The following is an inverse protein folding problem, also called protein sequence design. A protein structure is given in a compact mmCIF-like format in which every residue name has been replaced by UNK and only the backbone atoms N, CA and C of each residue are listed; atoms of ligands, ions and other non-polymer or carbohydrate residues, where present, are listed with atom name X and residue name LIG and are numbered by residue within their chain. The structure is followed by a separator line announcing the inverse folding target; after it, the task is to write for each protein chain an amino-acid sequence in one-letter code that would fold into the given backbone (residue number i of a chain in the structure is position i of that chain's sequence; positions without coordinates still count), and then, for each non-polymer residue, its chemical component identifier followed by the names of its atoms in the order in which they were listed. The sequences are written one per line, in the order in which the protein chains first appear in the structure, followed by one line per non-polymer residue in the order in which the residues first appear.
data_IF_732720169782
#
_entry.id   IF_732720169782
#
_cell.length_a   1.000
_cell.length_b   1.000
_cell.length_c   1.000
_cell.angle_alpha   90.00
_cell.angle_beta   90.00
_cell.angle_gamma   90.00
#
_symmetry.space_group_name_H-M   'P 1'
#
loop_
_entity.id
_entity.type
_entity.pdbx_description
1 polymer ?
#
# COMPACT_ATOMS: atom_id res chain seq x y z
N UNK A 1 -12.26 0.23 -4.50
CA UNK A 1 -11.19 -0.02 -2.90
C UNK A 1 -11.27 1.61 -3.20
N UNK A 2 -10.51 2.09 -2.25
CA UNK A 2 -9.61 3.84 -2.29
C UNK A 2 -8.41 3.90 -2.01
N UNK A 3 -7.75 4.36 -2.64
CA UNK A 3 -6.01 4.69 -2.23
C UNK A 3 -5.96 5.99 -1.43
N UNK A 4 -5.24 5.79 -0.34
CA UNK A 4 -4.14 6.73 0.27
C UNK A 4 -3.25 6.91 0.26
N UNK A 5 -2.17 8.11 0.25
CA UNK A 5 -0.78 8.45 -0.22
C UNK A 5 -0.76 8.39 1.26
N UNK A 6 0.40 7.44 1.78
CA UNK A 6 0.87 7.52 3.19
C UNK A 6 2.59 7.90 2.58
N UNK A 7 3.34 8.55 2.76
CA UNK A 7 4.78 8.55 3.05
C UNK A 7 5.30 8.30 3.80
N UNK A 8 4.46 7.92 5.12
CA UNK A 8 5.08 7.55 6.31
C UNK A 8 5.23 6.19 6.31
N UNK A 9 4.80 5.40 5.36
CA UNK A 9 4.76 3.97 5.35
C UNK A 9 5.83 3.32 4.26
N UNK A 10 6.49 2.40 4.71
CA UNK A 10 7.65 1.90 3.58
C UNK A 10 6.79 1.01 2.60
N UNK A 11 5.85 0.39 2.93
CA UNK A 11 5.20 -0.44 1.25
C UNK A 11 3.66 0.30 1.13
N UNK A 12 3.36 -0.42 0.20
CA UNK A 12 1.39 0.15 0.05
C UNK A 12 1.33 -1.43 1.11
N UNK A 13 0.15 -0.94 1.83
CA UNK A 13 -0.51 -1.86 2.88
C UNK A 13 -1.85 -1.77 2.60
N UNK A 14 -1.98 -3.51 2.45
CA UNK A 14 -3.76 -3.90 2.62
C UNK A 14 -3.99 -4.63 3.35
N UNK A 15 -5.74 -3.78 3.34
CA UNK A 15 -6.23 -4.72 3.94
C UNK A 15 -6.68 -5.85 3.73
N UNK A 16 -6.60 -7.08 4.77
CA UNK A 16 -6.92 -8.99 4.59
C UNK A 16 -7.64 -8.91 3.49
N UNK A 17 -9.23 -8.45 4.25
CA UNK A 17 -10.36 -8.64 3.37
C UNK A 17 -10.04 -8.24 1.76
N UNK A 18 -9.42 -7.26 1.57
CA UNK A 18 -9.15 -6.84 -0.29
C UNK A 18 -8.48 -7.56 -0.10
N UNK A 19 -7.30 -8.23 0.47
CA UNK A 19 -6.01 -9.44 -0.34
C UNK A 19 -6.88 -10.55 0.06
N UNK A 20 -7.78 -11.20 0.02
CA UNK A 20 -8.10 -12.61 -0.24
C UNK A 20 -9.14 -12.25 -1.73
N UNK A 21 -9.69 -10.85 -1.73
CA UNK A 21 -10.21 -10.95 -2.66
C UNK A 21 -10.13 -10.96 -4.31
N UNK A 22 -8.51 -10.25 -4.11
CA UNK A 22 -7.79 -10.00 -5.20
C UNK A 22 -6.72 -11.32 -5.15
N UNK A 23 -6.88 -12.56 -4.41
CA UNK A 23 -5.68 -13.47 -4.30
C UNK A 23 -4.70 -13.37 -3.85
N UNK A 24 -4.27 -12.66 -3.29
CA UNK A 24 -2.63 -11.95 -2.69
C UNK A 24 -2.23 -13.13 -1.27
N UNK A 25 -1.51 -13.65 -1.25
CA UNK A 25 -1.01 -14.73 -0.63
C UNK A 25 0.09 -13.97 0.11
N UNK A 26 0.12 -14.29 1.61
CA UNK A 26 1.10 -13.89 2.59
C UNK A 26 2.00 -14.64 2.66
N UNK A 27 2.98 -14.21 2.66
CA UNK A 27 4.73 -14.88 2.58
C UNK A 27 5.22 -15.26 3.79
N UNK A 28 5.37 -14.02 4.26
CA UNK A 28 6.13 -13.76 5.54
C UNK A 28 5.40 -13.33 6.14
N UNK A 29 5.47 -13.37 7.68
CA UNK A 29 5.67 -12.38 8.71
C UNK A 29 6.14 -11.63 9.18
N UNK A 30 6.20 -10.15 9.36
CA UNK A 30 6.91 -8.68 9.91
C UNK A 30 6.61 -8.46 10.53
N UNK A 31 7.05 -7.48 11.89
CA UNK A 31 6.67 -7.05 12.51
C UNK A 31 6.62 -5.42 11.90
N UNK A 32 5.07 -4.30 11.81
CA UNK A 32 5.36 -3.06 12.00
C UNK A 32 5.21 -2.28 13.01
N UNK A 33 5.76 -1.28 12.94
CA UNK A 33 5.00 -0.02 13.87
C UNK A 33 4.75 0.75 13.70
N UNK A 34 3.36 0.95 14.66
CA UNK A 34 2.22 1.73 14.14
C UNK A 34 2.09 2.85 15.56
N UNK A 35 1.46 3.85 15.44
CA UNK A 35 1.07 4.72 16.30
C UNK A 35 0.72 4.47 17.48
N UNK A 36 -0.13 2.73 17.52
CA UNK A 36 -0.64 2.05 18.38
C UNK A 36 0.30 1.26 18.94
N UNK A 37 1.39 1.22 18.33
CA UNK A 37 1.97 -0.40 19.07
C UNK A 37 2.60 -1.00 17.91
N UNK A 38 3.52 -2.34 18.00
CA UNK A 38 3.37 -3.11 16.63
C UNK A 38 2.83 -4.04 16.74
N UNK A 39 2.26 -4.21 15.60
CA UNK A 39 1.36 -5.31 14.63
C UNK A 39 2.02 -6.30 14.58
N UNK A 40 2.20 -7.41 13.64
CA UNK A 40 2.33 -8.57 12.90
C UNK A 40 1.14 -8.10 11.50
N UNK A 41 2.80 -8.49 10.10
CA UNK A 41 1.56 -7.95 8.84
C UNK A 41 1.91 -8.89 8.30
N UNK A 42 1.65 -9.36 6.64
CA UNK A 42 2.41 -10.32 5.94
C UNK A 42 3.20 -9.51 4.94
N UNK A 43 4.22 -9.88 4.98
CA UNK A 43 4.68 -9.47 3.52
C UNK A 43 3.40 -10.14 2.49
N UNK A 44 4.12 -9.52 1.08
CA UNK A 44 3.74 -10.17 -0.43
C UNK A 44 3.97 -8.96 -1.39
N UNK A 45 3.76 -9.42 -2.60
CA UNK A 45 4.26 -8.44 -4.09
C UNK A 45 3.14 -8.59 -4.88
N UNK A 46 2.58 -7.36 -5.51
CA UNK A 46 2.04 -7.01 -6.68
C UNK A 46 2.97 -7.15 -7.68
N UNK A 47 2.26 -7.82 -8.57
CA UNK A 47 2.76 -8.51 -9.89
C UNK A 47 2.69 -7.03 -11.07
N UNK A 48 1.48 -6.67 -10.26
CA UNK A 48 1.13 -5.15 -11.09
C UNK A 48 0.10 -4.60 -10.62
N UNK A 49 0.26 -2.80 -10.44
CA UNK A 49 -0.78 -2.48 -9.61
C UNK A 49 -1.11 -0.98 -10.74
N UNK A 50 -2.00 -0.38 -10.68
CA UNK A 50 -2.69 0.16 -11.42
C UNK A 50 -3.32 1.63 -10.93
N UNK A 51 -2.97 2.46 -11.01
CA UNK A 51 -3.99 3.84 -10.83
C UNK A 51 -4.32 4.96 -11.44
N UNK A 52 -5.48 5.22 -12.12
CA UNK A 52 -5.11 6.42 -12.92
C UNK A 52 -4.75 5.64 -13.94
N UNK A 53 -3.64 6.33 -14.83
CA UNK A 53 -2.36 6.27 -16.17
C UNK A 53 -1.65 5.39 -15.47
N UNK A 54 -1.04 5.33 -14.28
CA UNK A 54 0.06 4.95 -13.61
C UNK A 54 -0.17 3.10 -13.38
N UNK A 55 1.17 2.31 -13.82
CA UNK A 55 0.84 0.97 -13.94
C UNK A 55 2.58 0.63 -13.05
N UNK A 56 2.55 0.42 -12.21
CA UNK A 56 3.85 -0.16 -11.43
C UNK A 56 3.85 -1.65 -11.76
N UNK A 57 4.57 -2.23 -11.58
CA UNK A 57 5.02 -4.06 -10.91
C UNK A 57 6.06 -4.37 -10.31
N UNK A 58 6.16 -5.13 -10.13
CA UNK A 58 6.57 -5.74 -8.55
C UNK A 58 6.72 -4.91 -7.55
N UNK A 59 5.93 -4.20 -6.95
CA UNK A 59 5.29 -3.27 -6.09
C UNK A 59 5.19 -4.50 -4.96
N UNK A 60 6.33 -4.22 -3.70
CA UNK A 60 6.36 -4.68 -2.50
C UNK A 60 4.94 -4.58 -1.59
N UNK A 61 4.29 -4.71 -0.95
CA UNK A 61 3.48 -4.71 -0.23
C UNK A 61 3.28 -5.58 1.24
N UNK A 62 2.52 -4.84 2.07
CA UNK A 62 1.75 -6.01 2.80
C UNK A 62 0.75 -6.13 2.96
N UNK A 63 0.26 -7.09 4.11
CA UNK A 63 -1.14 -7.46 3.99
C UNK A 63 -1.10 -7.43 5.88
N UNK A 64 -2.33 -6.75 6.06
CA UNK A 64 -2.20 -6.23 7.36
C UNK A 64 -3.31 -6.88 8.04
N UNK A 65 -3.93 -7.68 9.13
CA UNK A 65 -5.08 -8.06 9.36
C UNK A 65 -6.08 -7.29 10.00
N UNK A 66 -5.43 -6.42 10.94
CA UNK A 66 -5.60 -4.92 11.62
C UNK A 66 -6.27 -4.13 10.89
N UNK A 67 -6.01 -3.79 9.55
CA UNK A 67 -6.75 -3.13 8.82
C UNK A 67 -7.85 -3.23 8.71
N UNK A 68 -9.40 -2.60 8.82
CA UNK A 68 -10.44 -2.72 8.26
C UNK A 68 -10.86 -1.94 6.64
N UNK A 69 -11.89 -2.19 6.46
CA UNK A 69 -12.16 -1.90 5.16
C UNK A 69 -11.62 -1.73 4.19
N UNK A 70 -11.69 -0.96 3.25
CA UNK A 70 -11.00 -1.13 1.51
C UNK A 70 -10.33 -0.14 1.30
N UNK A 71 -9.39 0.25 2.32
CA UNK A 71 -8.60 1.45 2.40
C UNK A 71 -7.81 0.80 2.04
N UNK A 72 -6.60 1.04 1.02
CA UNK A 72 -5.18 0.81 0.59
C UNK A 72 -4.22 1.63 0.59
N UNK A 73 -3.21 1.81 1.77
CA UNK A 73 -2.26 2.81 1.45
C UNK A 73 -0.93 2.41 1.00
N UNK A 74 -0.74 3.70 -0.01
CA UNK A 74 0.20 3.85 -1.29
C UNK A 74 1.55 4.43 -0.27
N UNK A 75 2.17 3.29 0.22
CA UNK A 75 3.66 3.69 0.62
C UNK A 75 4.71 4.14 -0.06
N UNK A 76 5.89 4.31 0.45
CA UNK A 76 7.28 4.31 -0.33
C UNK A 76 7.30 3.27 -1.23
N UNK A 77 6.95 2.36 -1.10
CA UNK A 77 7.15 1.01 -2.55
C UNK A 77 6.46 1.28 -3.30
N UNK A 78 5.11 1.86 -3.35
CA UNK A 78 4.70 2.68 -4.64
C UNK A 78 5.44 4.02 -4.94
N UNK A 79 5.44 5.08 -4.53
CA UNK A 79 5.92 6.45 -4.29
C UNK A 79 6.86 6.67 -4.67
N UNK A 80 7.93 5.66 -4.28
CA UNK A 80 9.56 6.09 -4.73
C UNK A 80 9.63 6.61 -5.72
N UNK A 81 9.39 6.31 -6.64
CA UNK A 81 9.74 6.49 -8.32
C UNK A 81 8.99 7.64 -8.96
N UNK A 82 7.76 8.47 -8.05
CA UNK A 82 7.12 8.99 -8.39
C UNK A 82 7.19 10.57 -8.31
N UNK A 83 6.70 11.51 -8.73
CA UNK A 83 6.69 12.98 -8.28
C UNK A 83 5.41 12.86 -8.04
N UNK A 84 5.40 13.18 -6.43
CA UNK A 84 3.99 13.69 -5.84
C UNK A 84 3.43 15.12 -5.96
N UNK A 85 3.07 15.41 -6.09
CA UNK A 85 3.06 17.28 -5.58
C UNK A 85 1.20 17.74 -4.71
N UNK A 86 1.41 17.81 -4.57
CA UNK A 86 -0.11 18.74 -3.40
C UNK A 86 -0.14 20.40 -3.38
N UNK A 87 -1.42 20.99 -4.19
CA UNK A 87 -1.39 22.43 -4.32
C UNK A 87 -2.55 22.11 -4.27
N UNK A 88 -3.20 23.28 -3.88
CA UNK A 88 -4.47 23.81 -3.91
C UNK A 88 -5.61 22.82 -3.29
N UNK A 89 -5.08 21.94 -2.81
CA UNK A 89 -6.03 20.89 -2.15
C UNK A 89 -5.93 19.73 -3.49
N UNK A 90 -5.30 19.29 -4.57
CA UNK A 90 -5.36 18.79 -5.24
C UNK A 90 -3.99 17.27 -5.11
N UNK A 91 -3.75 16.43 -5.02
CA UNK A 91 -3.36 15.47 -5.07
C UNK A 91 -2.57 15.36 -6.60
N UNK A 92 -1.27 15.57 -6.85
CA UNK A 92 -0.56 15.23 -8.52
C UNK A 92 0.30 13.54 -8.24
N UNK A 93 0.19 13.07 -8.93
CA UNK A 93 1.05 11.78 -9.09
C UNK A 93 1.66 11.58 -10.10
N UNK A 94 2.76 11.52 -10.90
CA UNK A 94 3.06 11.46 -11.90
C UNK A 94 4.38 10.51 -12.41
N UNK A 95 4.56 9.72 -13.00
CA UNK A 95 5.73 8.81 -13.53
C UNK A 95 6.80 9.24 -13.72
#
# INVERSE_FOLDING_TARGET
VVFVVDKGASFVSIPEQVAQRVGLKKEHPITASTANGKITVYTTLLEQISIGDITLYNVKADINPNMEGDEILLGMSFLRNLSVTHEDGKLTIRQ
#
